data_IF_195703789870
#
_entry.id   IF_195703789870
#
_cell.length_a   1.000
_cell.length_b   1.000
_cell.length_c   1.000
_cell.angle_alpha   90.00
_cell.angle_beta   90.00
_cell.angle_gamma   90.00
#
_symmetry.space_group_name_H-M   'P 1'
#
loop_
_entity.id
_entity.type
_entity.pdbx_description
1 polymer ?
#
# COMPACT_ATOMS: atom_id res chain seq x y z
N UNK A 1 -41.66 36.16 32.05
CA UNK A 1 -42.04 36.85 30.75
C UNK A 1 -42.27 35.64 29.62
N UNK A 2 -43.57 35.33 29.34
CA UNK A 2 -44.27 35.09 28.36
C UNK A 2 -43.72 35.07 27.30
N UNK A 3 -43.49 33.93 26.49
CA UNK A 3 -43.10 34.33 25.28
C UNK A 3 -43.67 34.51 24.23
N UNK A 4 -44.18 35.82 23.48
CA UNK A 4 -44.78 36.47 22.85
C UNK A 4 -44.80 35.92 21.11
N UNK A 5 -45.92 35.07 20.88
CA UNK A 5 -45.87 34.51 19.94
C UNK A 5 -46.40 35.01 18.79
N UNK A 6 -46.05 35.46 17.81
CA UNK A 6 -46.60 35.87 16.55
C UNK A 6 -47.39 34.47 15.69
N UNK A 7 -48.72 35.03 16.16
CA UNK A 7 -49.46 33.10 15.09
C UNK A 7 -49.64 33.83 13.24
N UNK A 8 -48.80 34.85 12.94
CA UNK A 8 -48.69 34.42 11.61
C UNK A 8 -47.16 33.67 11.00
N UNK A 9 -46.60 33.41 12.05
CA UNK A 9 -45.20 32.69 11.74
C UNK A 9 -45.86 31.29 12.16
N UNK A 10 -45.57 30.13 10.64
CA UNK A 10 -45.40 28.97 11.11
C UNK A 10 -44.64 28.33 10.75
N UNK A 11 -44.27 27.32 11.55
CA UNK A 11 -43.51 26.45 11.86
C UNK A 11 -43.65 25.36 10.68
N UNK A 12 -42.76 25.34 9.47
CA UNK A 12 -42.96 24.74 8.10
C UNK A 12 -41.47 23.64 8.54
N UNK A 13 -41.37 22.29 9.03
CA UNK A 13 -40.64 21.34 8.75
C UNK A 13 -41.04 20.63 7.20
N UNK A 14 -39.18 20.34 6.92
CA UNK A 14 -39.23 19.64 5.45
C UNK A 14 -38.83 18.27 6.05
N UNK A 15 -39.67 17.29 5.35
CA UNK A 15 -38.89 15.92 5.58
C UNK A 15 -37.74 15.36 4.73
N UNK A 16 -36.57 15.82 4.82
CA UNK A 16 -35.41 15.20 3.99
C UNK A 16 -34.97 13.96 3.97
N UNK A 17 -36.34 12.76 3.97
CA UNK A 17 -36.20 11.33 3.85
C UNK A 17 -36.08 11.48 2.48
N UNK A 18 -36.40 9.76 1.90
CA UNK A 18 -36.00 9.61 0.38
C UNK A 18 -37.64 9.27 0.44
N UNK A 19 -37.82 10.17 -0.90
CA UNK A 19 -39.31 10.36 -1.24
C UNK A 19 -40.11 11.79 -0.85
N UNK A 20 -38.99 12.68 0.54
CA UNK A 20 -39.64 13.64 0.85
C UNK A 20 -39.37 14.51 0.09
N UNK A 21 -38.87 15.77 0.53
CA UNK A 21 -38.76 17.29 0.11
C UNK A 21 -37.14 17.12 -0.29
N UNK A 22 -37.36 18.16 -1.36
CA UNK A 22 -35.86 18.37 -1.83
C UNK A 22 -34.83 18.40 -1.27
N UNK A 23 -33.97 17.87 -1.24
CA UNK A 23 -32.57 17.21 -0.19
C UNK A 23 -32.11 18.71 -0.06
N UNK A 24 -31.42 18.93 0.57
CA UNK A 24 -30.64 20.17 1.44
C UNK A 24 -29.35 20.17 0.41
N UNK A 25 -28.80 21.35 -0.20
CA UNK A 25 -27.19 21.36 -0.88
C UNK A 25 -26.07 20.77 0.10
N UNK A 26 -25.81 19.64 -0.28
CA UNK A 26 -24.96 19.14 0.45
C UNK A 26 -23.07 19.04 0.28
N UNK A 27 -22.10 19.33 0.67
CA UNK A 27 -21.04 18.77 0.54
C UNK A 27 -20.72 17.70 -0.90
N UNK A 28 -20.78 18.04 -2.40
CA UNK A 28 -20.49 17.00 -3.15
C UNK A 28 -18.97 17.04 -3.63
N UNK A 29 -18.04 17.18 -3.15
CA UNK A 29 -16.51 17.31 -3.30
C UNK A 29 -15.90 16.13 -3.80
N UNK A 30 -16.62 15.25 -2.95
CA UNK A 30 -15.67 13.65 -3.24
C UNK A 30 -16.88 12.98 -4.19
N UNK A 31 -17.85 13.67 -4.76
CA UNK A 31 -18.90 12.64 -5.78
C UNK A 31 -18.66 13.58 -7.41
N UNK A 32 -18.18 14.75 -6.99
CA UNK A 32 -17.82 15.35 -8.55
C UNK A 32 -17.16 14.82 -9.19
N UNK A 33 -17.23 14.71 -11.10
CA UNK A 33 -16.59 14.48 -11.96
C UNK A 33 -15.26 15.10 -11.88
N UNK A 34 -14.06 15.01 -11.57
CA UNK A 34 -12.90 15.69 -12.15
C UNK A 34 -12.21 15.64 -12.93
N UNK A 35 -11.92 16.86 -13.22
CA UNK A 35 -11.23 17.25 -14.28
C UNK A 35 -9.83 15.59 -14.77
N UNK A 36 -9.18 15.46 -15.88
CA UNK A 36 -8.77 14.01 -16.55
C UNK A 36 -7.05 15.08 -15.36
N UNK A 37 -6.61 15.88 -15.88
CA UNK A 37 -5.72 16.40 -14.74
C UNK A 37 -5.43 15.81 -13.67
N UNK A 38 -6.64 16.53 -12.92
CA UNK A 38 -6.83 15.84 -11.71
C UNK A 38 -7.00 14.68 -10.75
N UNK A 39 -7.69 13.81 -11.71
CA UNK A 39 -7.79 12.40 -11.76
C UNK A 39 -6.42 11.38 -11.66
N UNK A 40 -5.42 11.70 -12.89
CA UNK A 40 -4.09 10.97 -12.96
C UNK A 40 -3.40 11.59 -12.06
N UNK A 41 -3.23 12.79 -11.20
CA UNK A 41 -2.26 13.13 -10.18
C UNK A 41 -2.73 12.45 -8.90
N UNK A 42 -4.23 12.20 -8.39
CA UNK A 42 -4.58 11.97 -7.21
C UNK A 42 -4.07 10.63 -7.79
N UNK A 43 -4.48 9.81 -8.71
CA UNK A 43 -4.47 8.34 -8.91
C UNK A 43 -2.87 8.09 -8.68
N UNK A 44 -1.77 8.78 -9.69
CA UNK A 44 -0.14 8.58 -9.26
C UNK A 44 0.45 8.81 -7.92
N UNK A 45 -0.64 9.22 -6.63
CA UNK A 45 -0.18 9.36 -5.95
C UNK A 45 -0.56 8.20 -4.64
N UNK A 46 -1.81 7.96 -5.70
CA UNK A 46 -2.40 6.91 -4.61
C UNK A 46 -1.20 5.70 -5.37
N UNK A 47 -1.12 5.57 -6.46
CA UNK A 47 -0.27 4.36 -6.74
C UNK A 47 1.11 4.17 -6.09
N UNK A 48 1.76 5.27 -5.79
CA UNK A 48 2.92 5.34 -4.95
C UNK A 48 2.58 4.51 -3.54
N UNK A 49 0.97 4.83 -3.02
CA UNK A 49 0.93 4.56 -1.87
C UNK A 49 0.65 2.51 -1.90
N UNK A 50 0.08 2.06 -3.03
CA UNK A 50 -0.64 0.93 -2.82
C UNK A 50 0.87 -0.16 -3.70
N UNK A 51 1.59 0.67 -4.63
CA UNK A 51 2.68 -0.17 -4.75
C UNK A 51 3.98 -0.25 -3.66
N UNK A 52 4.86 -1.70 -3.65
CA UNK A 52 5.81 -1.47 -3.00
C UNK A 52 6.97 -0.58 -3.86
N UNK A 53 7.12 0.28 -3.16
CA UNK A 53 8.17 1.38 -3.35
C UNK A 53 9.74 0.87 -3.30
N UNK A 54 10.43 1.16 -4.55
CA UNK A 54 12.03 0.48 -3.66
C UNK A 54 12.28 1.50 -2.75
N UNK A 55 13.24 0.92 -1.44
CA UNK A 55 14.06 1.74 -0.50
C UNK A 55 14.81 3.05 -1.05
N UNK A 56 15.40 3.40 -2.65
CA UNK A 56 16.13 3.82 -2.76
C UNK A 56 14.72 5.85 -3.05
N UNK A 57 13.67 4.84 -3.76
CA UNK A 57 13.16 6.09 -3.62
C UNK A 57 12.09 6.79 -2.61
N UNK A 58 12.27 5.45 -1.30
CA UNK A 58 11.04 5.54 -0.03
C UNK A 58 11.84 6.46 1.05
N UNK A 59 13.31 7.09 0.70
CA UNK A 59 14.30 7.56 1.73
C UNK A 59 13.64 9.24 1.33
N UNK A 60 13.28 9.41 -0.01
CA UNK A 60 12.66 10.53 -0.01
C UNK A 60 11.31 11.29 0.33
N UNK A 61 10.83 10.16 0.94
CA UNK A 61 9.95 10.70 2.01
C UNK A 61 9.76 10.75 3.06
N UNK A 62 11.20 10.68 3.95
CA UNK A 62 11.73 10.76 5.20
C UNK A 62 12.87 12.05 4.96
N UNK A 63 11.85 13.06 5.34
CA UNK A 63 12.63 14.29 5.15
C UNK A 63 12.66 15.50 6.66
N UNK A 64 13.42 16.13 6.39
CA UNK A 64 13.57 17.19 7.60
C UNK A 64 12.36 17.64 8.41
N UNK A 65 12.32 17.73 9.68
CA UNK A 65 11.16 18.42 10.86
C UNK A 65 11.21 19.68 10.59
N UNK A 66 9.89 20.22 10.52
CA UNK A 66 9.61 21.34 10.45
C UNK A 66 10.03 22.66 10.92
N UNK A 67 10.97 21.91 12.37
CA UNK A 67 11.64 23.01 13.34
C UNK A 67 13.10 23.26 12.79
N UNK A 68 13.60 21.85 12.23
CA UNK A 68 15.03 21.59 12.07
C UNK A 68 15.41 22.60 10.67
N UNK A 69 14.21 22.31 9.32
CA UNK A 69 13.90 22.72 8.33
C UNK A 69 14.26 24.40 8.28
N UNK A 70 13.19 25.21 9.16
CA UNK A 70 13.06 26.54 9.72
C UNK A 70 14.03 27.19 10.15
N UNK A 71 15.12 26.14 10.85
CA UNK A 71 16.50 27.08 11.25
C UNK A 71 17.60 27.03 10.31
N UNK A 72 17.74 25.55 9.45
CA UNK A 72 18.55 25.40 8.12
C UNK A 72 18.29 26.68 7.06
N UNK A 73 16.97 27.08 7.22
CA UNK A 73 16.27 27.80 6.08
C UNK A 73 17.08 29.23 6.68
N UNK A 74 16.86 29.69 7.86
CA UNK A 74 17.41 30.94 8.19
C UNK A 74 18.76 31.30 8.22
N UNK A 75 19.76 30.03 8.04
CA UNK A 75 21.20 30.10 8.13
C UNK A 75 21.17 30.37 6.52
N UNK A 76 20.53 29.41 6.01
CA UNK A 76 20.57 29.61 4.20
C UNK A 76 20.38 31.08 3.33
N UNK A 77 19.22 31.23 4.00
CA UNK A 77 19.16 33.29 3.67
C UNK A 77 19.94 34.09 3.90
N UNK A 78 20.88 33.88 4.68
CA UNK A 78 22.11 34.51 4.75
C UNK A 78 23.08 34.87 4.03
N UNK A 79 22.80 32.94 3.28
CA UNK A 79 24.33 33.10 2.00
C UNK A 79 23.71 32.84 0.65
N UNK A 80 22.74 33.81 0.31
CA UNK A 80 21.89 33.90 -0.63
C UNK A 80 22.82 34.18 -1.72
N UNK A 81 22.77 33.65 -2.71
CA UNK A 81 23.42 34.19 -4.08
C UNK A 81 22.53 35.69 -4.90
N UNK A 82 23.65 36.00 -5.34
CA UNK A 82 23.12 37.48 -5.72
C UNK A 82 21.65 38.06 -6.96
N UNK A 83 21.02 38.80 -6.84
CA UNK A 83 19.75 38.70 -7.70
C UNK A 83 20.62 39.34 -8.96
N UNK A 84 20.01 39.80 -9.91
CA UNK A 84 20.20 40.15 -11.35
C UNK A 84 20.19 41.28 -10.61
N UNK A 85 19.05 42.40 -10.22
CA UNK A 85 19.71 43.82 -9.98
C UNK A 85 20.75 43.78 -9.24
N UNK A 86 20.74 43.09 -8.19
CA UNK A 86 22.40 43.59 -6.99
C UNK A 86 23.20 42.88 -7.94
N UNK A 87 23.65 42.05 -8.93
CA UNK A 87 24.58 41.69 -9.66
C UNK A 87 24.45 42.98 -10.44
N UNK A 88 23.72 43.26 -11.21
CA UNK A 88 23.69 44.95 -12.37
C UNK A 88 24.71 46.00 -11.45
N UNK A 89 24.32 46.25 -10.03
CA UNK A 89 24.51 47.28 -9.52
C UNK A 89 26.04 47.50 -8.78
N UNK A 90 26.86 46.10 -8.60
CA UNK A 90 27.98 45.38 -8.10
C UNK A 90 28.53 45.54 -9.07
N UNK A 91 28.35 45.55 -10.69
CA UNK A 91 29.13 45.85 -11.97
C UNK A 91 29.35 47.19 -12.14
N UNK A 92 28.41 48.31 -12.02
CA UNK A 92 28.05 49.00 -11.98
C UNK A 92 29.08 50.14 -10.86
N UNK A 93 29.19 49.36 -9.55
CA UNK A 93 29.83 49.99 -8.40
C UNK A 93 31.53 49.77 -8.84
N UNK A 94 31.67 48.46 -9.68
CA UNK A 94 32.84 48.02 -9.58
C UNK A 94 33.72 49.23 -10.83
N UNK A 95 33.18 49.10 -12.11
CA UNK A 95 33.26 49.60 -12.98
C UNK A 95 33.82 51.16 -12.52
N UNK A 96 32.73 52.38 -11.81
CA UNK A 96 33.03 53.58 -10.57
C UNK A 96 34.59 53.42 -10.34
N UNK A 97 34.46 52.21 -9.14
CA UNK A 97 35.72 52.03 -8.30
C UNK A 97 36.73 51.82 -9.45
N UNK A 98 37.00 51.07 -10.50
CA UNK A 98 38.11 51.05 -11.46
C UNK A 98 38.53 52.51 -12.06
N UNK A 99 37.23 53.16 -12.33
CA UNK A 99 37.18 54.41 -12.95
C UNK A 99 38.07 55.44 -12.28
N UNK A 100 37.53 55.26 -11.04
CA UNK A 100 38.21 56.03 -9.68
C UNK A 100 39.91 56.13 -9.55
N UNK A 101 40.53 54.65 -9.81
CA UNK A 101 41.68 53.99 -10.34
C UNK A 101 41.94 53.46 -8.53
N UNK A 102 41.16 53.02 -7.84
CA UNK A 102 40.70 52.56 -6.55
C UNK A 102 41.20 51.13 -6.62
N UNK A 103 42.23 49.94 -5.89
CA UNK A 103 42.42 48.79 -6.37
C UNK A 103 40.96 47.98 -6.11
N UNK A 104 40.48 47.31 -6.97
CA UNK A 104 39.08 46.18 -7.00
C UNK A 104 39.56 45.14 -6.14
N UNK A 105 39.83 44.84 -5.32
CA UNK A 105 39.93 43.58 -4.38
C UNK A 105 38.95 43.48 -3.78
N UNK A 106 37.50 42.66 -4.17
CA UNK A 106 36.13 42.25 -3.90
C UNK A 106 36.40 40.60 -3.31
N UNK A 107 36.94 40.52 -1.39
CA UNK A 107 36.81 39.66 -1.10
C UNK A 107 36.11 38.44 -1.57
N UNK A 108 36.07 36.80 -2.07
CA UNK A 108 35.29 35.72 -2.51
C UNK A 108 34.21 35.98 -1.73
N UNK A 109 32.82 36.61 -2.29
CA UNK A 109 31.73 36.22 -1.93
C UNK A 109 31.56 34.38 -1.10
N UNK A 110 31.39 34.31 0.52
CA UNK A 110 30.28 33.36 0.33
C UNK A 110 29.01 33.27 0.28
N UNK A 111 28.41 32.03 -0.36
CA UNK A 111 27.36 32.08 -0.87
C UNK A 111 27.17 30.44 -1.15
N UNK A 112 25.61 30.13 -0.98
CA UNK A 112 25.22 28.84 -1.12
C UNK A 112 25.11 28.18 -2.99
N UNK A 113 25.71 27.03 -2.66
CA UNK A 113 25.76 26.88 -4.06
C UNK A 113 24.85 25.69 -4.67
N UNK A 114 24.49 26.19 -5.76
CA UNK A 114 23.29 25.52 -6.33
C UNK A 114 23.79 24.66 -7.58
N UNK A 115 22.49 23.92 -7.96
CA UNK A 115 22.77 23.17 -9.41
C UNK A 115 23.68 21.57 -9.15
N UNK A 116 22.52 20.82 -9.66
CA UNK A 116 23.08 19.17 -10.09
C UNK A 116 24.79 18.93 -9.54
N UNK A 117 25.34 19.70 -11.27
CA UNK A 117 26.67 19.22 -11.68
C UNK A 117 27.60 19.64 -10.80
N UNK A 118 27.21 21.40 -10.67
CA UNK A 118 27.97 21.96 -9.44
C UNK A 118 27.76 21.28 -8.01
N UNK A 119 27.05 20.70 -7.10
CA UNK A 119 27.11 20.37 -5.93
C UNK A 119 27.92 19.08 -6.60
N UNK A 120 27.30 18.27 -7.02
CA UNK A 120 28.09 16.99 -7.06
C UNK A 120 29.61 17.20 -7.32
N UNK A 121 30.22 17.69 -8.35
CA UNK A 121 31.59 18.11 -8.15
C UNK A 121 32.12 18.31 -6.78
N UNK A 122 31.72 19.64 -6.42
CA UNK A 122 31.56 19.92 -4.72
C UNK A 122 31.87 18.79 -3.75
N UNK A 123 31.00 17.61 -3.95
CA UNK A 123 30.71 16.41 -3.07
C UNK A 123 32.43 15.62 -3.21
N UNK A 124 31.98 15.31 -4.47
CA UNK A 124 33.70 14.29 -5.23
C UNK A 124 35.01 14.91 -4.31
N UNK A 125 34.57 16.40 -4.69
CA UNK A 125 36.16 16.72 -4.22
C UNK A 125 36.12 17.48 -2.84
N UNK A 126 34.68 16.65 -1.83
CA UNK A 126 34.94 16.90 -0.41
C UNK A 126 35.19 18.33 0.18
N UNK A 127 34.67 19.15 -0.59
CA UNK A 127 34.23 20.90 -0.35
C UNK A 127 33.35 20.94 0.08
N UNK A 128 32.06 20.45 0.06
CA UNK A 128 30.69 20.81 0.58
C UNK A 128 30.65 20.00 1.79
N UNK A 129 30.24 20.89 2.66
CA UNK A 129 29.99 20.89 3.73
C UNK A 129 28.20 20.45 4.82
N UNK A 130 27.68 20.73 4.05
CA UNK A 130 26.47 20.07 3.76
C UNK A 130 25.94 20.28 2.12
N UNK A 131 24.56 19.00 2.15
CA UNK A 131 24.09 18.75 1.10
C UNK A 131 22.40 19.16 1.50
N UNK A 132 21.67 19.86 0.85
CA UNK A 132 20.54 20.10 0.94
C UNK A 132 19.53 19.25 -0.17
N UNK A 133 18.80 18.20 -0.29
CA UNK A 133 18.15 17.61 -1.73
C UNK A 133 16.73 18.06 -1.56
N UNK A 134 15.96 18.29 -2.52
CA UNK A 134 14.80 18.42 -2.50
C UNK A 134 14.58 16.82 -2.67
N UNK A 135 13.27 16.53 -2.16
CA UNK A 135 12.18 15.35 -2.17
C UNK A 135 11.16 15.29 -3.38
N UNK A 136 11.05 16.09 -3.83
CA UNK A 136 10.24 16.58 -4.90
C UNK A 136 10.29 16.81 -6.13
N UNK A 137 11.75 16.26 -7.01
CA UNK A 137 12.63 16.52 -7.66
C UNK A 137 11.62 15.38 -9.24
N UNK A 138 11.67 16.00 -10.37
CA UNK A 138 10.76 15.25 -10.71
C UNK A 138 11.29 16.01 -12.97
N UNK A 139 11.96 14.93 -13.68
CA UNK A 139 11.83 13.49 -12.64
C UNK A 139 13.10 13.22 -11.69
N UNK A 140 12.56 11.78 -11.17
CA UNK A 140 13.47 11.53 -9.48
C UNK A 140 14.73 10.99 -9.51
N UNK A 141 15.27 10.30 -11.03
CA UNK A 141 16.59 9.48 -11.39
C UNK A 141 17.24 10.66 -11.47
N UNK A 142 17.12 12.45 -11.52
CA UNK A 142 18.33 13.17 -11.21
C UNK A 142 18.80 13.05 -9.80
N UNK A 143 18.15 12.75 -8.76
CA UNK A 143 18.62 13.30 -7.48
C UNK A 143 18.40 11.58 -6.78
N UNK A 144 17.76 10.53 -6.95
CA UNK A 144 17.72 9.31 -6.65
C UNK A 144 19.76 8.98 -5.88
N UNK A 145 20.76 8.62 -6.42
CA UNK A 145 21.65 8.49 -6.46
C UNK A 145 22.85 9.71 -5.52
N UNK A 146 22.18 10.82 -5.17
CA UNK A 146 22.53 11.70 -4.51
C UNK A 146 23.34 11.30 -2.94
N UNK A 147 21.90 11.14 -2.23
CA UNK A 147 22.35 9.95 -0.86
C UNK A 147 23.54 9.04 -0.85
N UNK A 148 23.37 8.79 -1.84
CA UNK A 148 24.35 7.40 -1.96
C UNK A 148 25.69 8.03 -2.18
N UNK A 149 25.97 8.80 -2.85
CA UNK A 149 27.07 9.62 -2.92
C UNK A 149 27.58 10.37 -2.11
N UNK A 150 26.60 10.96 -1.22
CA UNK A 150 26.90 11.83 -0.17
C UNK A 150 27.26 11.08 1.20
N UNK A 151 27.11 9.79 1.35
CA UNK A 151 27.49 8.63 1.76
C UNK A 151 28.65 8.21 1.88
N UNK A 152 29.02 7.93 0.25
CA UNK A 152 30.28 7.13 0.28
C UNK A 152 31.79 8.49 0.51
N UNK A 153 30.97 9.72 0.13
CA UNK A 153 31.84 10.85 0.74
C UNK A 153 31.97 11.33 2.11
N UNK A 154 30.99 10.45 2.93
CA UNK A 154 31.07 11.06 4.15
C UNK A 154 30.33 12.67 4.22
N UNK A 155 29.98 13.10 3.56
CA UNK A 155 29.15 14.34 3.24
C UNK A 155 27.89 14.58 4.16
N UNK A 156 27.68 15.09 5.06
CA UNK A 156 25.70 15.11 5.97
C UNK A 156 25.33 16.09 4.88
N UNK A 157 23.90 15.22 4.34
CA UNK A 157 22.98 15.13 3.74
C UNK A 157 21.88 15.27 4.25
N UNK A 158 20.74 16.39 3.60
CA UNK A 158 19.41 15.90 4.48
C UNK A 158 18.42 16.61 2.97
N UNK A 159 17.46 15.77 3.67
CA UNK A 159 16.30 15.58 2.43
C UNK A 159 14.88 16.84 3.14
N UNK A 160 15.30 17.47 2.10
CA UNK A 160 14.00 19.07 2.59
C UNK A 160 12.83 19.04 1.64
N UNK A 161 11.55 19.73 2.55
CA UNK A 161 10.37 19.23 1.53
C UNK A 161 10.26 20.38 0.98
N UNK A 162 10.00 20.54 -0.52
CA UNK A 162 9.71 21.60 -1.93
C UNK A 162 10.79 21.76 -2.23
N UNK A 163 10.86 21.55 -3.56
CA UNK A 163 11.44 22.21 -4.05
C UNK A 163 11.89 23.58 -4.42
N UNK A 164 10.28 24.37 -4.58
CA UNK A 164 10.58 25.62 -4.60
C UNK A 164 10.80 26.36 -3.53
N UNK A 165 10.84 25.34 -2.35
CA UNK A 165 11.56 26.47 -1.01
C UNK A 165 12.80 27.15 -1.08
N UNK A 166 13.60 25.36 -1.93
CA UNK A 166 15.03 25.83 -1.88
C UNK A 166 15.21 26.63 -2.96
N UNK A 167 14.39 27.06 -4.18
CA UNK A 167 14.61 27.58 -5.08
C UNK A 167 14.46 29.14 -5.08
N UNK A 168 13.61 29.30 -4.07
CA UNK A 168 13.47 31.16 -3.30
C UNK A 168 14.67 31.68 -2.53
N UNK A 169 15.38 30.61 -2.05
CA UNK A 169 16.90 30.45 -1.75
C UNK A 169 17.81 31.40 -2.27
N UNK A 170 17.79 30.66 -3.71
CA UNK A 170 18.69 31.17 -5.06
C UNK A 170 18.44 32.15 -6.50
N UNK A 171 16.91 32.93 -6.03
CA UNK A 171 16.11 33.14 -6.51
C UNK A 171 15.58 32.64 -7.96
N UNK A 172 15.25 31.51 -7.89
CA UNK A 172 14.99 30.95 -9.20
C UNK A 172 13.53 30.01 -8.73
N UNK A 173 12.91 29.49 -9.48
CA UNK A 173 11.58 29.02 -9.17
C UNK A 173 11.45 27.80 -8.75
N UNK A 174 12.93 26.93 -8.63
CA UNK A 174 12.87 25.66 -8.19
C UNK A 174 14.73 25.04 -8.24
N UNK A 175 14.99 24.53 -7.10
CA UNK A 175 16.58 23.98 -7.08
C UNK A 175 16.14 22.85 -6.57
N UNK A 176 16.82 21.91 -7.65
CA UNK A 176 16.54 19.84 -6.42
C UNK A 176 17.85 19.92 -5.78
N UNK A 177 18.92 20.64 -5.44
CA UNK A 177 20.01 20.42 -4.41
C UNK A 177 20.55 21.90 -4.16
N UNK A 178 20.93 22.10 -3.17
CA UNK A 178 21.76 23.54 -2.56
C UNK A 178 22.99 23.22 -2.18
N UNK A 179 23.80 23.27 -1.76
CA UNK A 179 25.08 23.32 -0.82
C UNK A 179 25.77 24.31 -0.19
N UNK A 180 26.17 24.09 1.05
CA UNK A 180 27.23 25.11 1.51
C UNK A 180 28.64 24.51 1.54
N UNK A 181 29.51 25.27 0.93
CA UNK A 181 30.60 24.98 1.00
C UNK A 181 32.19 25.64 2.29
N UNK A 182 30.94 26.86 3.17
CA UNK A 182 31.96 27.38 3.78
C UNK A 182 30.89 28.09 4.46
N UNK A 183 31.00 28.46 5.94
CA UNK A 183 30.12 29.04 6.77
C UNK A 183 31.14 30.00 7.48
N UNK A 184 30.48 31.66 7.59
CA UNK A 184 30.85 32.31 8.30
C UNK A 184 31.05 32.23 9.70
N UNK A 185 32.43 32.79 10.76
CA UNK A 185 32.23 32.57 11.38
C UNK A 185 31.49 32.23 13.08
N UNK A 186 30.78 33.68 12.57
CA UNK A 186 29.30 33.99 13.35
C UNK A 186 27.97 32.71 13.71
N UNK A 187 28.32 32.10 12.29
CA UNK A 187 27.27 31.46 12.37
C UNK A 187 27.84 29.80 12.20
N UNK A 188 28.78 29.99 12.41
CA UNK A 188 29.64 28.05 12.55
C UNK A 188 28.97 27.47 13.86
N UNK A 189 28.54 27.83 14.83
CA UNK A 189 28.19 27.68 16.22
C UNK A 189 26.35 26.81 15.85
N UNK A 190 25.41 27.50 14.88
CA UNK A 190 24.43 27.31 14.79
C UNK A 190 24.79 26.05 13.78
N UNK A 191 25.13 26.31 12.64
CA UNK A 191 25.65 25.54 12.05
C UNK A 191 26.21 24.05 12.52
N UNK A 192 26.67 24.14 13.00
CA UNK A 192 27.99 22.77 13.93
C UNK A 192 26.06 22.01 14.16
N UNK A 193 25.47 22.41 15.06
CA UNK A 193 24.18 21.69 16.13
C UNK A 193 22.96 21.08 15.04
N UNK A 194 23.23 22.39 13.53
CA UNK A 194 22.36 21.65 12.46
C UNK A 194 22.80 20.52 11.80
N UNK A 195 24.36 20.14 11.67
CA UNK A 195 24.71 19.49 11.36
C UNK A 195 25.11 17.88 11.64
N UNK A 196 24.95 18.13 13.29
CA UNK A 196 25.27 17.03 13.88
C UNK A 196 23.25 16.47 14.19
N UNK A 197 22.36 17.45 14.33
CA UNK A 197 21.29 16.74 14.15
C UNK A 197 20.46 15.97 12.69
N UNK A 198 21.20 16.64 11.44
CA UNK A 198 21.16 16.18 10.08
C UNK A 198 22.00 14.58 10.27
N UNK A 199 22.94 14.77 10.65
CA UNK A 199 23.87 13.59 10.97
C UNK A 199 23.72 12.29 11.09
N UNK A 200 22.52 12.37 12.52
CA UNK A 200 22.05 11.96 13.38
C UNK A 200 20.64 11.05 13.00
N UNK A 201 19.78 11.51 11.78
CA UNK A 201 18.99 11.67 11.10
C UNK A 201 18.88 11.06 10.50
N UNK A 202 20.14 11.24 8.82
CA UNK A 202 20.07 10.76 7.28
C UNK A 202 21.81 10.28 7.40
N UNK A 203 22.35 10.10 7.71
CA UNK A 203 24.25 9.58 7.68
C UNK A 203 24.35 8.32 7.92
N UNK A 204 23.76 8.44 9.78
CA UNK A 204 24.12 7.27 10.64
C UNK A 204 22.88 6.62 10.33
N UNK A 205 21.26 6.68 10.07
CA UNK A 205 21.08 5.92 9.58
C UNK A 205 19.88 5.67 8.52
N UNK A 206 21.19 5.78 7.55
CA UNK A 206 21.33 5.09 6.18
C UNK A 206 20.86 4.06 5.88
N UNK A 207 21.31 2.81 6.07
CA UNK A 207 21.40 1.31 6.48
C UNK A 207 20.25 1.11 6.58
N UNK A 208 19.75 1.50 8.16
CA UNK A 208 18.11 1.58 7.65
C UNK A 208 17.15 1.93 6.75
N UNK A 209 17.59 3.01 6.07
CA UNK A 209 16.77 3.33 4.78
C UNK A 209 17.21 2.80 3.73
N UNK A 210 18.08 2.15 3.91
CA UNK A 210 18.43 1.41 2.55
C UNK A 210 17.72 -0.50 2.19
N UNK A 211 16.93 -0.44 3.88
CA UNK A 211 16.75 -1.88 4.16
C UNK A 211 14.99 -1.28 3.97
N UNK A 212 14.50 -0.52 4.02
CA UNK A 212 13.44 -0.10 4.44
C UNK A 212 11.92 0.10 3.29
N UNK A 213 11.77 -0.62 2.54
CA UNK A 213 10.49 -0.72 1.76
C UNK A 213 9.42 0.15 1.68
N UNK A 214 9.18 1.27 1.15
CA UNK A 214 7.88 1.89 1.35
C UNK A 214 6.36 1.33 0.24
N UNK A 215 5.16 1.79 0.31
CA UNK A 215 4.27 1.68 0.25
C UNK A 215 3.97 0.59 0.85
N UNK A 216 3.07 -0.24 0.07
CA UNK A 216 1.63 -1.40 0.12
C UNK A 216 0.92 -1.06 1.43
N UNK A 217 0.41 0.23 1.19
CA UNK A 217 -0.39 0.44 2.17
C UNK A 217 -1.95 0.26 1.54
N UNK A 218 -2.96 -0.33 1.95
CA UNK A 218 -4.02 -0.84 1.67
C UNK A 218 -5.10 0.20 1.44
N UNK A 219 -5.82 0.50 0.46
CA UNK A 219 -7.15 1.89 1.08
C UNK A 219 -7.81 1.41 2.18
N UNK A 220 -8.33 2.59 2.72
CA UNK A 220 -9.27 2.71 4.03
C UNK A 220 -10.50 2.14 4.28
N UNK A 221 -11.54 1.51 2.80
CA UNK A 221 -12.59 0.91 3.03
C UNK A 221 -12.15 -0.28 3.05
N UNK A 222 -10.49 -1.08 2.28
CA UNK A 222 -10.27 -2.08 2.34
C UNK A 222 -9.82 -2.79 4.16
N UNK A 223 -8.96 -2.14 4.09
CA UNK A 223 -8.56 -1.82 5.83
C UNK A 223 -9.93 -1.95 6.64
N UNK A 224 -10.52 -1.11 6.17
CA UNK A 224 -11.84 -1.41 7.54
C UNK A 224 -12.44 -2.70 7.34
N UNK A 225 -12.69 -2.94 6.08
CA UNK A 225 -13.45 -4.42 5.54
C UNK A 225 -12.40 -5.72 6.49
N UNK A 226 -11.17 -5.76 6.69
CA UNK A 226 -10.33 -6.78 7.12
C UNK A 226 -10.52 -6.40 8.75
N UNK A 227 -10.14 -4.75 9.28
CA UNK A 227 -10.26 -5.11 10.58
C UNK A 227 -11.77 -5.14 10.89
N UNK A 228 -13.12 -5.22 10.52
CA UNK A 228 -14.16 -5.66 10.86
C UNK A 228 -14.06 -7.61 10.81
N UNK A 229 -13.73 -7.84 10.00
CA UNK A 229 -13.53 -9.35 10.05
C UNK A 229 -12.58 -9.74 11.10
N UNK A 230 -11.51 -9.06 11.43
CA UNK A 230 -10.25 -9.40 12.17
C UNK A 230 -11.34 -9.33 13.61
N UNK A 231 -12.34 -8.15 14.01
CA UNK A 231 -13.03 -8.02 14.88
C UNK A 231 -13.91 -9.20 15.04
N UNK A 232 -14.83 -9.58 14.58
CA UNK A 232 -15.88 -11.10 14.43
C UNK A 232 -14.91 -12.11 14.88
N UNK A 233 -13.85 -12.09 14.02
CA UNK A 233 -12.94 -13.60 14.00
C UNK A 233 -12.25 -13.42 15.97
N UNK A 234 -12.05 -12.13 16.31
CA UNK A 234 -11.62 -12.24 17.62
C UNK A 234 -12.08 -12.60 18.58
N UNK A 235 -14.19 -11.72 18.16
CA UNK A 235 -14.87 -11.90 19.06
C UNK A 235 -15.26 -13.44 19.47
N UNK A 236 -15.54 -14.52 18.37
CA UNK A 236 -15.55 -15.76 18.28
C UNK A 236 -14.58 -16.49 18.89
N UNK A 237 -13.39 -16.04 18.69
CA UNK A 237 -11.94 -16.61 19.86
C UNK A 237 -12.33 -16.43 21.53
N UNK A 238 -12.72 -15.03 21.46
CA UNK A 238 -13.13 -14.59 23.15
C UNK A 238 -14.28 -15.66 23.58
N UNK A 239 -15.32 -15.84 22.78
CA UNK A 239 -16.63 -16.37 23.04
C UNK A 239 -16.28 -18.06 23.48
N UNK A 240 -15.56 -18.33 22.23
CA UNK A 240 -15.24 -20.16 22.60
C UNK A 240 -14.31 -20.44 23.49
N UNK A 241 -13.02 -19.39 24.09
CA UNK A 241 -12.52 -19.13 25.18
C UNK A 241 -13.36 -19.37 26.78
N UNK A 242 -14.74 -18.77 26.59
CA UNK A 242 -15.30 -18.16 27.51
C UNK A 242 -15.92 -18.86 28.01
N UNK A 243 -16.65 -20.33 27.05
CA UNK A 243 -17.54 -21.36 27.09
C UNK A 243 -16.64 -22.36 27.45
N UNK A 244 -15.74 -22.78 27.01
CA UNK A 244 -14.38 -23.58 27.49
C UNK A 244 -14.39 -23.58 28.75
N UNK A 245 -14.02 -22.24 29.67
CA UNK A 245 -13.61 -22.16 30.98
C UNK A 245 -14.72 -22.16 32.04
N UNK A 246 -16.06 -21.83 31.04
CA UNK A 246 -16.97 -21.89 32.39
C UNK A 246 -17.80 -23.54 32.29
N UNK A 247 -17.09 -24.11 31.00
CA UNK A 247 -17.54 -25.30 31.23
C UNK A 247 -16.74 -26.61 32.24
N UNK A 248 -14.83 -25.79 32.60
CA UNK A 248 -14.14 -26.62 33.05
C UNK A 248 -15.01 -26.45 34.27
N UNK A 249 -15.07 -24.95 35.07
CA UNK A 249 -15.67 -24.49 36.11
C UNK A 249 -16.91 -25.18 36.63
N UNK A 250 -17.91 -25.51 35.76
CA UNK A 250 -19.47 -26.56 35.77
C UNK A 250 -19.03 -27.44 36.47
N UNK A 251 -17.93 -28.49 35.37
CA UNK A 251 -17.26 -29.95 35.70
C UNK A 251 -16.82 -30.40 36.98
N UNK A 252 -15.75 -28.86 37.48
CA UNK A 252 -15.27 -28.91 38.79
C UNK A 252 -16.75 -29.10 39.81
N UNK A 253 -17.65 -28.10 39.74
CA UNK A 253 -18.27 -27.90 40.16
C UNK A 253 -19.70 -29.33 40.47
N UNK A 254 -19.87 -30.00 39.71
CA UNK A 254 -20.99 -31.15 39.65
C UNK A 254 -20.14 -32.14 40.19
N UNK A 255 -18.85 -32.36 40.33
CA UNK A 255 -18.03 -33.40 41.16
C UNK A 255 -17.68 -33.05 42.78
N UNK A 256 -17.79 -31.93 42.82
CA UNK A 256 -18.07 -31.86 44.69
C UNK A 256 -19.35 -31.49 44.79
N UNK A 257 -20.25 -31.63 44.24
CA UNK A 257 -21.79 -31.56 45.06
C UNK A 257 -22.50 -32.71 44.71
N UNK A 258 -21.62 -34.25 44.39
CA UNK A 258 -21.86 -35.61 44.80
C UNK A 258 -23.26 -35.86 43.66
N UNK A 259 -23.50 -35.32 42.38
CA UNK A 259 -24.42 -35.11 41.59
C UNK A 259 -24.73 -36.29 40.83
N UNK A 260 -25.70 -36.97 40.30
CA UNK A 260 -26.09 -38.20 39.71
C UNK A 260 -25.88 -37.92 38.24
N UNK A 261 -25.48 -38.69 37.46
CA UNK A 261 -25.17 -39.35 36.05
C UNK A 261 -26.24 -38.20 35.26
N UNK A 262 -27.63 -38.49 35.90
CA UNK A 262 -28.99 -37.86 35.20
C UNK A 262 -29.09 -36.57 34.85
N UNK A 263 -28.60 -36.27 36.35
CA UNK A 263 -28.72 -34.76 36.95
C UNK A 263 -27.34 -33.89 35.91
N UNK A 264 -26.11 -34.23 36.15
CA UNK A 264 -24.66 -33.49 34.81
C UNK A 264 -25.31 -33.78 34.24
N UNK A 265 -26.02 -34.38 33.01
CA UNK A 265 -26.78 -34.57 31.86
C UNK A 265 -27.96 -33.30 31.55
N UNK A 266 -28.58 -33.44 32.23
CA UNK A 266 -29.90 -32.15 32.84
C UNK A 266 -29.31 -30.94 32.75
N UNK A 267 -28.18 -30.82 33.80
CA UNK A 267 -27.40 -29.57 33.72
C UNK A 267 -26.66 -29.00 32.45
N UNK A 268 -25.59 -30.00 31.96
CA UNK A 268 -25.18 -29.57 30.98
C UNK A 268 -25.70 -29.16 29.75
N UNK A 269 -27.23 -30.07 29.39
CA UNK A 269 -27.86 -29.50 28.47
C UNK A 269 -28.27 -27.73 28.86
N UNK A 270 -29.04 -27.60 30.13
CA UNK A 270 -29.22 -26.32 30.08
C UNK A 270 -28.28 -25.11 30.54
N UNK A 271 -27.31 -25.61 30.65
CA UNK A 271 -25.26 -24.94 30.26
C UNK A 271 -25.59 -24.62 29.07
N UNK A 272 -25.86 -25.71 28.31
CA UNK A 272 -25.26 -25.26 26.15
C UNK A 272 -26.25 -24.58 25.69
N UNK A 273 -28.06 -24.43 26.27
CA UNK A 273 -29.01 -23.96 25.42
C UNK A 273 -29.29 -22.56 26.39
N UNK A 274 -28.93 -22.31 27.51
CA UNK A 274 -29.13 -21.14 28.11
C UNK A 274 -27.64 -20.23 29.17
N UNK A 275 -26.18 -20.37 28.02
CA UNK A 275 -25.45 -19.98 28.98
C UNK A 275 -25.28 -18.09 29.74
N UNK A 276 -26.71 -17.48 29.22
CA UNK A 276 -26.45 -16.07 30.21
C UNK A 276 -27.09 -16.25 31.36
N UNK A 277 -27.38 -17.34 31.88
CA UNK A 277 -27.79 -18.01 33.06
C UNK A 277 -26.95 -18.08 34.06
N UNK A 278 -25.50 -18.31 33.79
CA UNK A 278 -24.48 -18.73 34.32
C UNK A 278 -22.91 -17.51 34.55
N UNK A 279 -23.23 -16.37 33.69
CA UNK A 279 -22.09 -15.50 33.66
C UNK A 279 -22.28 -14.46 34.39
N UNK A 280 -21.33 -13.65 35.47
CA UNK A 280 -21.11 -13.23 36.77
C UNK A 280 -21.25 -11.42 35.84
N UNK A 281 -21.95 -10.37 36.55
CA UNK A 281 -22.51 -9.58 35.94
C UNK A 281 -21.42 -8.37 34.88
N UNK A 282 -20.14 -8.99 35.12
CA UNK A 282 -19.43 -8.49 34.20
C UNK A 282 -19.34 -8.79 32.66
N UNK A 283 -20.05 -10.14 32.49
CA UNK A 283 -20.15 -10.70 30.89
C UNK A 283 -20.87 -10.15 30.75
N UNK A 284 -22.73 -10.22 30.80
CA UNK A 284 -23.65 -9.94 30.86
C UNK A 284 -23.39 -8.60 29.46
N UNK A 285 -22.68 -7.77 29.87
CA UNK A 285 -22.69 -6.33 28.71
C UNK A 285 -21.78 -6.83 27.48
N UNK A 286 -21.05 -7.84 27.57
CA UNK A 286 -20.02 -8.68 26.26
C UNK A 286 -20.93 -9.48 25.93
N UNK A 287 -21.98 -9.84 26.23
CA UNK A 287 -23.01 -10.53 25.25
C UNK A 287 -24.21 -9.52 24.65
N UNK A 288 -24.11 -8.93 24.87
CA UNK A 288 -25.21 -7.93 24.65
C UNK A 288 -25.14 -6.45 23.72
N UNK A 289 -23.55 -6.96 23.73
CA UNK A 289 -22.93 -6.39 22.15
C UNK A 289 -22.97 -7.16 21.25
N UNK A 290 -23.29 -9.04 21.46
CA UNK A 290 -23.29 -9.42 19.85
C UNK A 290 -24.34 -9.21 19.45
N UNK A 291 -24.87 -8.94 18.28
CA UNK A 291 -26.05 -9.53 16.99
C UNK A 291 -26.50 -10.54 17.13
N UNK A 292 -27.57 -10.59 17.91
CA UNK A 292 -28.81 -12.11 17.51
C UNK A 292 -28.00 -13.38 17.70
N UNK A 293 -28.02 -14.04 19.17
CA UNK A 293 -27.65 -15.28 19.18
C UNK A 293 -28.42 -16.14 18.38
N UNK A 294 -29.57 -16.01 17.17
CA UNK A 294 -30.02 -16.98 16.63
C UNK A 294 -29.17 -17.24 15.56
N UNK A 295 -28.35 -16.26 15.27
CA UNK A 295 -27.33 -16.50 13.98
C UNK A 295 -26.15 -17.23 14.23
N UNK A 296 -26.04 -17.41 15.81
CA UNK A 296 -24.76 -17.58 16.11
C UNK A 296 -25.04 -18.82 16.76
N UNK A 297 -25.84 -19.65 16.70
CA UNK A 297 -26.74 -20.97 16.51
C UNK A 297 -26.54 -22.07 15.00
N UNK A 298 -26.28 -20.99 14.41
CA UNK A 298 -26.17 -21.39 12.87
C UNK A 298 -24.52 -21.91 12.21
N UNK A 299 -23.96 -20.81 13.08
CA UNK A 299 -22.39 -20.32 13.26
C UNK A 299 -21.75 -21.98 14.39
N UNK A 300 -22.82 -22.03 15.44
CA UNK A 300 -22.49 -22.90 16.32
C UNK A 300 -22.32 -24.71 15.62
N UNK A 301 -23.69 -24.98 14.87
CA UNK A 301 -23.54 -26.34 14.19
C UNK A 301 -23.10 -26.37 13.00
N UNK A 302 -22.51 -24.91 12.27
CA UNK A 302 -21.66 -24.86 11.15
C UNK A 302 -20.37 -25.08 12.15
N UNK A 303 -19.43 -26.12 11.72
CA UNK A 303 -17.90 -26.39 12.49
C UNK A 303 -17.09 -25.50 11.75
N UNK A 304 -17.23 -24.42 12.26
CA UNK A 304 -15.86 -23.47 11.87
C UNK A 304 -14.24 -24.31 12.36
N UNK A 305 -14.08 -24.94 11.52
CA UNK A 305 -13.23 -25.51 10.76
C UNK A 305 -12.36 -24.52 9.72
N UNK A 306 -11.62 -23.71 10.11
CA UNK A 306 -10.67 -22.80 9.34
C UNK A 306 -9.68 -22.14 10.18
N UNK A 307 -8.67 -23.63 10.60
CA UNK A 307 -7.51 -22.98 10.57
C UNK A 307 -6.89 -24.89 10.22
N UNK A 308 -6.78 -24.97 9.31
CA UNK A 308 -5.84 -26.62 8.88
C UNK A 308 -6.66 -27.52 8.21
N UNK A 309 -7.69 -27.66 7.40
CA UNK A 309 -8.15 -28.44 6.37
C UNK A 309 -6.97 -28.71 5.52
N UNK A 310 -6.35 -29.74 5.51
CA UNK A 310 -5.20 -30.63 4.72
C UNK A 310 -6.06 -30.15 3.47
N UNK A 311 -5.22 -29.77 2.33
CA UNK A 311 -5.61 -28.85 0.91
C UNK A 311 -6.18 -30.38 0.08
N UNK A 312 -5.75 -31.58 0.49
CA UNK A 312 -6.59 -32.56 0.35
C UNK A 312 -7.47 -32.74 0.18
N UNK A 313 -8.56 -32.55 1.31
CA UNK A 313 -10.14 -32.20 1.26
C UNK A 313 -10.73 -31.68 0.40
N UNK A 314 -10.11 -30.41 0.53
CA UNK A 314 -10.74 -29.36 -0.85
C UNK A 314 -10.59 -29.83 -1.87
N UNK A 315 -9.62 -30.68 -2.49
CA UNK A 315 -9.44 -31.23 -3.65
C UNK A 315 -10.20 -32.61 -3.84
N UNK A 316 -10.86 -33.20 -3.02
CA UNK A 316 -11.52 -34.50 -2.87
C UNK A 316 -12.99 -34.31 -2.85
N UNK A 317 -13.87 -33.33 -2.06
CA UNK A 317 -15.14 -32.88 -2.50
C UNK A 317 -15.42 -31.58 -3.29
N UNK A 318 -14.41 -30.98 -3.96
CA UNK A 318 -14.24 -30.12 -5.11
C UNK A 318 -14.61 -30.63 -6.68
N UNK A 319 -14.96 -28.96 -7.59
CA UNK A 319 -15.01 -29.55 -9.17
C UNK A 319 -13.75 -30.00 -9.40
N UNK A 320 -12.31 -30.01 -8.68
CA UNK A 320 -11.44 -30.11 -8.92
C UNK A 320 -10.79 -31.53 -8.29
N UNK A 321 -12.01 -31.88 -7.79
CA UNK A 321 -11.83 -33.82 -7.69
C UNK A 321 -11.73 -34.52 -9.15
N UNK A 322 -11.85 -34.15 -10.10
CA UNK A 322 -11.66 -35.04 -11.25
C UNK A 322 -10.61 -35.12 -11.61
N UNK A 323 -9.42 -34.06 -10.97
CA UNK A 323 -8.37 -33.65 -11.35
C UNK A 323 -7.66 -33.93 -10.35
N UNK A 324 -8.14 -34.73 -9.06
CA UNK A 324 -7.17 -35.15 -7.95
C UNK A 324 -7.59 -36.57 -8.47
N UNK A 325 -8.68 -36.93 -8.43
CA UNK A 325 -8.58 -38.27 -9.14
C UNK A 325 -7.78 -39.29 -10.73
N UNK A 326 -7.81 -37.80 -11.50
CA UNK A 326 -6.94 -38.43 -12.50
C UNK A 326 -5.13 -38.42 -12.06
N UNK A 327 -4.83 -37.55 -11.34
CA UNK A 327 -3.43 -37.77 -10.85
C UNK A 327 -3.67 -39.06 -10.21
N UNK A 328 -4.08 -39.30 -8.82
CA UNK A 328 -3.95 -40.83 -8.23
C UNK A 328 -4.24 -41.57 -9.30
N UNK A 329 -4.86 -41.77 -10.07
CA UNK A 329 -5.53 -42.87 -10.95
C UNK A 329 -4.54 -43.01 -12.11
N UNK A 330 -4.48 -42.01 -12.33
CA UNK A 330 -3.17 -42.09 -13.75
C UNK A 330 -4.08 -41.77 -14.81
N UNK A 331 -5.00 -41.44 -14.63
CA UNK A 331 -6.35 -41.58 -15.64
C UNK A 331 -6.22 -40.09 -16.87
N UNK A 332 -6.40 -40.54 -18.66
CA UNK A 332 -6.65 -39.93 -19.50
C UNK A 332 -7.83 -38.46 -19.20
N UNK A 333 -7.56 -37.46 -19.39
CA UNK A 333 -8.48 -36.37 -19.57
C UNK A 333 -8.44 -35.79 -20.53
N UNK A 334 -9.78 -34.95 -21.26
CA UNK A 334 -10.19 -34.36 -22.12
C UNK A 334 -10.38 -32.92 -21.67
N UNK A 335 -9.47 -32.02 -21.80
CA UNK A 335 -9.05 -30.63 -21.41
C UNK A 335 -9.94 -29.45 -22.99
N UNK A 336 -11.10 -29.02 -22.80
CA UNK A 336 -11.26 -27.67 -23.75
C UNK A 336 -10.52 -26.73 -23.34
N UNK A 337 -10.08 -25.95 -24.33
CA UNK A 337 -9.14 -24.77 -24.51
C UNK A 337 -9.93 -23.58 -24.84
N UNK A 338 -9.73 -22.28 -24.64
CA UNK A 338 -10.04 -21.06 -25.23
C UNK A 338 -9.88 -21.09 -26.65
N UNK A 339 -9.16 -21.59 -27.08
CA UNK A 339 -8.91 -21.59 -28.33
C UNK A 339 -9.40 -22.60 -29.90
N UNK A 340 -10.38 -23.11 -29.13
CA UNK A 340 -11.10 -24.25 -30.10
C UNK A 340 -9.90 -25.40 -30.32
N UNK A 341 -9.08 -25.45 -29.04
CA UNK A 341 -7.74 -26.86 -28.93
C UNK A 341 -8.95 -27.67 -28.28
N UNK A 342 -8.24 -29.02 -27.91
CA UNK A 342 -8.67 -30.06 -27.43
C UNK A 342 -7.51 -30.54 -26.89
N UNK A 343 -7.02 -31.17 -25.72
CA UNK A 343 -6.03 -31.65 -25.30
C UNK A 343 -6.23 -33.35 -24.82
N UNK A 344 -5.86 -34.29 -24.85
CA UNK A 344 -6.19 -35.43 -24.53
C UNK A 344 -4.39 -35.71 -23.58
N UNK A 345 -4.97 -35.96 -22.48
CA UNK A 345 -3.49 -36.70 -21.92
C UNK A 345 -3.54 -36.67 -20.24
N UNK A 346 -2.31 -37.18 -19.81
CA UNK A 346 -2.31 -37.50 -18.19
C UNK A 346 -2.08 -36.55 -17.41
N UNK A 347 -3.05 -36.71 -16.51
CA UNK A 347 -2.39 -34.97 -15.59
C UNK A 347 -1.27 -35.80 -14.51
N UNK A 348 0.12 -34.84 -14.36
CA UNK A 348 0.96 -35.50 -13.40
C UNK A 348 0.79 -34.32 -12.02
N UNK A 349 0.60 -33.39 -12.61
CA UNK A 349 0.77 -32.10 -11.20
C UNK A 349 -0.83 -30.53 -11.50
N UNK A 350 -1.55 -30.23 -10.51
CA UNK A 350 -2.18 -29.28 -10.66
C UNK A 350 -2.20 -28.51 -9.61
N UNK A 351 -2.21 -27.12 -9.91
CA UNK A 351 -2.41 -26.22 -9.04
C UNK A 351 -3.98 -25.44 -8.69
N UNK A 352 -4.62 -24.77 -7.56
CA UNK A 352 -5.78 -24.48 -7.57
C UNK A 352 -6.16 -23.19 -8.44
N UNK A 353 -5.23 -22.64 -9.46
CA UNK A 353 -5.59 -22.12 -10.10
C UNK A 353 -5.95 -22.91 -11.62
N UNK A 354 -5.82 -24.11 -11.68
CA UNK A 354 -5.71 -24.94 -13.31
C UNK A 354 -4.46 -25.06 -14.15
N UNK A 355 -3.42 -24.28 -13.40
CA UNK A 355 -2.08 -24.49 -13.59
C UNK A 355 -1.71 -25.97 -13.89
N UNK A 356 -1.66 -26.64 -15.17
CA UNK A 356 -1.86 -28.74 -15.20
C UNK A 356 -0.16 -28.73 -15.72
N UNK A 357 0.62 -29.63 -15.13
CA UNK A 357 1.53 -30.72 -15.55
C UNK A 357 1.17 -31.47 -16.69
N UNK A 358 1.67 -31.77 -17.88
CA UNK A 358 0.80 -32.80 -18.42
C UNK A 358 1.45 -34.13 -19.50
N UNK A 359 1.13 -35.29 -19.48
CA UNK A 359 2.38 -36.46 -19.98
C UNK A 359 1.39 -36.82 -21.02
N UNK A 360 2.03 -37.17 -22.44
CA UNK A 360 1.51 -37.93 -23.63
C UNK A 360 0.22 -37.68 -24.07
N UNK A 361 0.70 -36.02 -24.26
CA UNK A 361 -0.76 -35.45 -25.13
C UNK A 361 -0.83 -35.42 -26.14
N UNK A 362 -2.13 -35.71 -26.77
CA UNK A 362 -2.71 -35.29 -27.82
C UNK A 362 -3.59 -34.28 -28.03
N UNK A 363 -2.69 -33.63 -28.80
CA UNK A 363 -3.44 -32.15 -29.05
C UNK A 363 -4.25 -31.97 -30.43
N UNK A 364 -5.67 -32.10 -30.81
CA UNK A 364 -6.18 -31.77 -31.39
C UNK A 364 -6.96 -30.51 -32.05
N UNK A 365 -7.24 -30.68 -33.49
CA UNK A 365 -7.91 -29.31 -33.67
C UNK A 365 -8.24 -29.09 -34.84
N UNK A 366 -9.22 -28.83 -35.36
CA UNK A 366 -9.98 -28.10 -36.67
C UNK A 366 -9.38 -27.21 -37.65
N UNK A 367 -8.89 -27.28 -38.64
CA UNK A 367 -8.03 -26.06 -39.60
C UNK A 367 -9.08 -26.51 -40.46
N UNK A 368 -9.34 -25.38 -41.37
CA UNK A 368 -10.34 -24.89 -42.21
C UNK A 368 -8.72 -24.28 -43.25
N UNK A 369 -8.35 -25.56 -43.78
CA UNK A 369 -7.00 -24.94 -45.13
C UNK A 369 -7.76 -23.84 -46.21
N UNK A 370 -6.74 -22.49 -45.95
CA UNK A 370 -7.09 -21.65 -46.87
C UNK A 370 -7.18 -21.93 -48.13
N UNK A 371 -7.99 -21.82 -48.74
CA UNK A 371 -8.40 -22.19 -50.55
C UNK A 371 -7.88 -20.69 -51.24
N UNK A 372 -7.68 -20.49 -51.81
CA UNK A 372 -7.91 -19.48 -53.29
C UNK A 372 -8.24 -18.36 -53.13
N UNK A 373 -8.74 -17.55 -53.83
CA UNK A 373 -9.73 -16.62 -54.01
C UNK A 373 -10.70 -17.16 -55.18
N UNK A 374 -11.92 -17.65 -54.98
CA UNK A 374 -12.87 -18.14 -55.79
C UNK A 374 -13.41 -19.57 -56.27
N UNK A 375 -12.58 -20.54 -54.84
CA UNK A 375 -13.01 -21.75 -54.68
C UNK A 375 -13.93 -22.13 -53.99
N UNK A 376 -14.66 -22.80 -53.71
CA UNK A 376 -15.75 -23.05 -52.45
C UNK A 376 -14.80 -23.38 -51.14
N UNK A 377 -15.26 -23.43 -50.20
CA UNK A 377 -14.48 -23.02 -49.07
C UNK A 377 -14.85 -24.64 -48.99
N UNK A 378 -13.08 -25.08 -48.37
CA UNK A 378 -12.77 -26.19 -48.21
C UNK A 378 -13.46 -27.07 -47.14
N UNK A 379 -13.21 -28.18 -47.02
CA UNK A 379 -13.75 -28.74 -45.52
C UNK A 379 -12.84 -28.50 -44.46
N UNK A 380 -13.32 -28.54 -43.78
CA UNK A 380 -12.78 -28.59 -41.94
C UNK A 380 -11.25 -30.01 -41.87
N UNK A 381 -10.34 -29.96 -41.88
CA UNK A 381 -9.59 -30.70 -41.55
C UNK A 381 -8.87 -31.24 -40.62
N UNK A 382 -8.81 -32.84 -39.63
CA UNK A 382 -9.28 -32.53 -38.04
C UNK A 382 -7.72 -33.09 -38.62
N UNK A 383 -6.99 -32.08 -37.47
CA UNK A 383 -5.48 -32.07 -37.15
C UNK A 383 -5.54 -32.82 -35.97
N UNK A 384 -3.96 -33.38 -35.34
CA UNK A 384 -3.79 -33.86 -34.25
C UNK A 384 -2.51 -33.65 -34.15
N UNK A 385 -1.45 -33.74 -32.73
CA UNK A 385 -0.25 -33.59 -32.61
C UNK A 385 0.30 -34.20 -31.31
N UNK A 386 0.95 -35.22 -31.33
CA UNK A 386 1.78 -35.47 -30.37
C UNK A 386 3.13 -34.80 -29.66
N UNK A 387 2.42 -34.59 -27.87
CA UNK A 387 3.45 -33.62 -26.55
C UNK A 387 3.63 -34.68 -26.20
N UNK A 388 4.85 -34.90 -25.51
CA UNK A 388 5.61 -35.92 -24.61
C UNK A 388 5.48 -34.87 -23.35
N UNK A 389 6.11 -33.84 -23.35
CA UNK A 389 5.59 -33.04 -21.73
C UNK A 389 4.98 -31.61 -22.56
N UNK A 390 3.62 -31.20 -21.29
CA UNK A 390 3.37 -30.12 -21.80
C UNK A 390 2.77 -29.58 -20.36
N UNK A 391 3.30 -28.20 -20.46
CA UNK A 391 2.90 -26.80 -19.46
C UNK A 391 1.81 -26.07 -19.85
N UNK A 392 0.57 -26.33 -19.00
CA UNK A 392 -0.93 -26.17 -19.34
C UNK A 392 -1.05 -24.81 -18.69
N UNK A 393 -1.36 -23.16 -18.63
CA UNK A 393 -1.57 -22.25 -18.04
C UNK A 393 -3.11 -22.67 -17.28
N UNK A 394 -3.80 -22.03 -16.57
CA UNK A 394 -5.44 -22.41 -16.22
C UNK A 394 -6.08 -21.51 -16.54
N UNK A 395 -5.79 -20.38 -16.94
CA UNK A 395 -6.22 -19.15 -17.71
C UNK A 395 -7.16 -19.98 -18.97
N UNK A 396 -5.96 -20.94 -19.57
CA UNK A 396 -6.62 -21.42 -20.70
C UNK A 396 -7.40 -22.21 -20.89
N UNK A 397 -8.31 -22.83 -19.73
CA UNK A 397 -9.14 -24.07 -19.45
C UNK A 397 -9.90 -23.02 -19.72
N UNK A 398 -11.39 -24.18 -20.32
CA UNK A 398 -12.93 -23.72 -19.95
C UNK A 398 -13.21 -24.62 -19.02
N UNK A 399 -12.93 -26.16 -19.64
CA UNK A 399 -13.68 -27.29 -18.90
C UNK A 399 -12.46 -28.76 -19.54
N UNK A 400 -12.53 -29.35 -18.09
CA UNK A 400 -11.75 -30.43 -18.06
C UNK A 400 -12.97 -31.86 -17.72
N UNK A 401 -12.94 -32.76 -18.63
CA UNK A 401 -13.92 -33.74 -18.26
C UNK A 401 -13.17 -34.97 -18.48
N UNK A 402 -13.92 -35.98 -17.71
CA UNK A 402 -13.13 -37.26 -17.76
C UNK A 402 -12.80 -37.80 -19.43
N UNK A 403 -12.29 -38.51 -19.95
CA UNK A 403 -12.29 -39.31 -21.10
C UNK A 403 -13.90 -40.71 -21.13
N UNK A 404 -14.68 -40.26 -21.66
CA UNK A 404 -15.67 -41.15 -21.73
C UNK A 404 -15.25 -42.87 -22.31
N UNK A 405 -14.22 -43.24 -22.28
CA UNK A 405 -13.61 -44.78 -22.79
C UNK A 405 -13.87 -45.78 -21.66
#
# INVERSE_FOLDING_TARGET
MEKVTNPLFERRPKQFGIGGALPPKKDLTRYIKWPKSIRLQRQKRILKQRLKVPPALNQFTKTLDKNLATQLFKVLMKYRPEDKAAKKDRLLKKAQAEAEGKPSESKKPIVVKYGLNHVTYLIEQNKAQLVVIAHDVDPIELVVWLPALCRKMEVPYCIVKGKSRLGTVVHQKTAACLCLTTVKNEDKLEFSKILEAIKANFNDKYEEYRKKWGGGIMGSKSQAKTKAKERCKRSSFRYGFMIGTCFVKFMLRTKRDGVSRKEELEQLIVFFLFPEKYLENRDRDLAAKTPNCFDLLIVLLIPSEHEGKTEEEEFNTGPLSVLMMSVKNNTQVLINCRNNRKLLGHVRAFDRHCNMVLENVREMWTEVPKTGKGKKKALPVNRDRFISKMFLRGDSVIIVLRNPK
#
